data_IF_231688353802
#
_entry.id   IF_231688353802
#
_cell.length_a   1.000
_cell.length_b   1.000
_cell.length_c   1.000
_cell.angle_alpha   90.00
_cell.angle_beta   90.00
_cell.angle_gamma   90.00
#
_symmetry.space_group_name_H-M   'P 1'
#
loop_
_entity.id
_entity.type
_entity.pdbx_description
1 polymer ?
#
# COMPACT_ATOMS: atom_id res chain seq x y z
N UNK A 1 -10.59 -10.72 10.39
CA UNK A 1 -10.95 -9.32 11.02
C UNK A 1 -12.30 -8.82 10.14
N UNK A 2 -13.31 -8.61 10.84
CA UNK A 2 -14.07 -7.45 10.41
C UNK A 2 -13.75 -5.65 10.30
N UNK A 3 -12.94 -5.23 9.71
CA UNK A 3 -12.20 -3.83 9.71
C UNK A 3 -11.76 -3.18 8.45
N UNK A 4 -11.63 -2.08 8.21
CA UNK A 4 -10.36 -1.74 7.56
C UNK A 4 -9.02 -2.00 7.95
N UNK A 5 -8.16 -2.56 7.08
CA UNK A 5 -6.85 -2.26 7.61
C UNK A 5 -5.84 -1.07 8.11
N UNK A 6 -5.14 -1.06 8.87
CA UNK A 6 -4.55 -0.05 10.03
C UNK A 6 -3.58 0.29 8.65
N UNK A 7 -2.99 1.30 9.17
CA UNK A 7 -1.32 2.29 8.42
C UNK A 7 -0.29 0.95 8.64
N UNK A 8 -0.15 0.75 9.68
CA UNK A 8 1.06 -0.91 10.18
C UNK A 8 0.74 -2.16 9.15
N UNK A 9 -0.48 -2.54 8.83
CA UNK A 9 -1.02 -3.20 8.14
C UNK A 9 -0.96 -3.50 6.46
N UNK A 10 -0.74 -2.01 6.43
CA UNK A 10 -0.30 -1.65 4.83
C UNK A 10 1.02 -1.50 4.59
N UNK A 11 1.65 -0.93 5.77
CA UNK A 11 3.13 -0.99 5.62
C UNK A 11 4.09 -2.48 5.74
N UNK A 12 2.94 -3.43 6.62
CA UNK A 12 3.56 -4.56 6.70
C UNK A 12 2.88 -5.16 5.33
N UNK A 13 1.84 -5.04 4.84
CA UNK A 13 1.69 -5.59 3.18
C UNK A 13 2.48 -5.55 2.29
N UNK A 14 2.82 -3.51 2.11
CA UNK A 14 4.53 -3.41 1.45
C UNK A 14 5.60 -4.51 1.71
N UNK A 15 5.69 -4.41 2.72
CA UNK A 15 7.27 -5.09 3.11
C UNK A 15 7.02 -6.47 2.67
N UNK A 16 5.93 -7.19 3.25
CA UNK A 16 5.54 -8.57 2.77
C UNK A 16 5.72 -8.85 1.39
N UNK A 17 5.49 -7.94 0.56
CA UNK A 17 5.23 -7.93 -1.01
C UNK A 17 6.68 -7.89 -1.66
N UNK A 18 6.76 -6.40 -1.16
CA UNK A 18 8.14 -5.71 -2.36
C UNK A 18 8.42 -4.75 -1.55
N UNK A 19 9.42 -4.32 -0.78
CA UNK A 19 9.33 -3.11 0.06
C UNK A 19 10.23 -1.83 -0.56
N UNK A 20 10.97 -2.32 -2.05
CA UNK A 20 11.40 -1.09 -2.78
C UNK A 20 10.23 -0.75 -4.50
N UNK A 21 9.01 -1.31 -4.07
CA UNK A 21 8.36 -1.03 -5.01
C UNK A 21 6.68 -1.93 -5.27
N UNK A 22 5.76 -1.76 -4.70
CA UNK A 22 4.64 -2.41 -5.17
C UNK A 22 2.97 -1.59 -5.74
N UNK A 23 2.54 -1.99 -6.59
CA UNK A 23 1.54 -1.31 -7.04
C UNK A 23 0.23 -1.26 -5.58
N UNK A 24 -0.85 -0.01 -5.47
CA UNK A 24 -1.98 0.00 -5.16
C UNK A 24 -2.82 -1.68 -5.19
N UNK A 25 -3.22 -1.78 -6.20
CA UNK A 25 -3.56 -2.60 -6.51
C UNK A 25 -3.72 -4.65 -5.29
N UNK A 26 -2.18 -4.61 -5.73
CA UNK A 26 -1.43 -5.58 -5.02
C UNK A 26 -1.33 -5.71 -3.72
N UNK A 27 -1.31 -4.65 -2.83
CA UNK A 27 -1.10 -4.39 -1.70
C UNK A 27 -2.72 -4.43 -1.12
N UNK A 28 -3.66 -3.78 -1.83
CA UNK A 28 -4.91 -4.33 -1.31
C UNK A 28 -5.27 -6.06 -1.71
N UNK A 29 -4.96 -6.63 -2.17
CA UNK A 29 -5.08 -8.38 -2.71
C UNK A 29 -4.43 -8.91 -1.52
N UNK A 30 -2.71 -8.41 -0.77
CA UNK A 30 -2.13 -8.70 0.16
C UNK A 30 -2.77 -9.13 1.29
N UNK A 31 -3.88 -7.52 1.53
CA UNK A 31 -4.74 -7.86 2.77
C UNK A 31 -5.85 -8.27 2.95
N UNK A 32 -6.55 -8.75 1.52
CA UNK A 32 -7.53 -9.58 1.41
C UNK A 32 -7.70 -10.75 2.63
N UNK A 33 -6.65 -11.37 2.63
CA UNK A 33 -7.18 -12.41 3.19
C UNK A 33 -7.28 -11.98 4.51
N UNK A 34 -6.93 -11.18 5.74
CA UNK A 34 -7.01 -10.71 6.63
C UNK A 34 -8.48 -9.76 7.08
N UNK A 35 -8.62 -8.34 5.60
CA UNK A 35 -9.63 -7.69 6.20
C UNK A 35 -10.25 -8.09 4.58
N UNK A 36 -11.65 -8.87 5.22
CA UNK A 36 -12.54 -8.81 4.22
C UNK A 36 -13.12 -7.46 3.66
N UNK A 37 -13.21 -7.28 2.27
CA UNK A 37 -13.65 -5.99 1.64
C UNK A 37 -12.75 -5.14 1.37
N UNK A 38 -11.75 -4.82 1.83
CA UNK A 38 -10.58 -4.15 1.88
C UNK A 38 -10.75 -3.33 0.37
N UNK A 39 -11.25 -2.11 -0.03
CA UNK A 39 -11.12 -1.34 -0.89
C UNK A 39 -10.23 -0.37 -1.21
N UNK A 40 -9.50 -1.12 -2.70
CA UNK A 40 -8.65 -0.28 -3.33
C UNK A 40 -7.96 0.98 -3.01
N UNK A 41 -9.44 1.80 -3.17
CA UNK A 41 -9.91 3.05 -2.71
C UNK A 41 -9.28 3.40 -1.75
N UNK A 42 -9.64 2.78 -0.85
CA UNK A 42 -9.39 2.96 1.06
C UNK A 42 -7.70 2.99 1.30
N UNK A 43 -7.29 1.84 0.71
CA UNK A 43 -5.58 1.81 0.52
C UNK A 43 -4.73 2.74 0.12
N UNK A 44 -5.61 3.24 -1.46
CA UNK A 44 -5.03 4.74 -1.85
C UNK A 44 -4.56 5.57 -1.11
N UNK A 45 -5.88 6.01 -0.35
CA UNK A 45 -6.08 6.93 0.24
C UNK A 45 -5.12 6.99 1.34
N UNK A 46 -4.83 5.88 1.78
CA UNK A 46 -4.08 5.86 3.06
C UNK A 46 -2.51 6.01 3.12
N UNK A 47 -2.63 5.26 1.41
CA UNK A 47 -1.04 5.82 1.27
C UNK A 47 -0.36 6.93 0.64
N UNK A 48 -1.55 7.59 0.64
CA UNK A 48 -1.23 8.70 0.43
C UNK A 48 -0.94 9.67 1.72
N UNK A 49 -1.56 9.28 2.40
CA UNK A 49 -1.16 9.90 3.88
C UNK A 49 0.05 9.56 4.59
N UNK A 50 0.43 8.45 4.39
CA UNK A 50 1.41 7.71 4.82
C UNK A 50 2.60 8.40 4.25
N UNK A 51 2.71 8.76 2.34
CA UNK A 51 3.45 9.52 1.74
C UNK A 51 3.95 10.88 2.21
N UNK A 52 2.50 11.41 2.67
CA UNK A 52 2.48 13.08 3.71
C UNK A 52 3.49 12.31 5.06
N UNK A 53 3.50 11.68 5.14
CA UNK A 53 4.31 11.71 6.48
C UNK A 53 5.58 10.67 6.80
N UNK A 54 6.07 10.60 5.21
CA UNK A 54 7.09 10.28 4.97
C UNK A 54 7.56 8.67 5.16
N UNK A 55 6.06 7.89 5.67
CA UNK A 55 6.55 6.45 5.22
C UNK A 55 6.60 5.61 4.02
N UNK A 56 6.21 6.21 3.34
CA UNK A 56 6.15 5.96 1.64
C UNK A 56 6.73 6.61 0.97
N UNK A 57 6.96 6.19 -0.38
CA UNK A 57 7.35 7.36 -1.55
C UNK A 57 6.52 6.39 -2.64
N UNK A 58 5.95 7.49 -4.02
CA UNK A 58 5.92 6.96 -5.34
C UNK A 58 6.94 6.52 -6.15
N UNK A 59 6.60 5.32 -6.48
CA UNK A 59 7.78 4.76 -7.66
C UNK A 59 7.39 4.96 -9.00
N UNK A 60 7.79 5.42 -9.75
CA UNK A 60 7.82 5.54 -11.20
C UNK A 60 7.90 3.74 -11.66
N UNK A 61 7.06 3.32 -12.24
CA UNK A 61 6.64 1.95 -13.34
C UNK A 61 6.59 2.29 -14.82
N UNK A 62 7.43 1.44 -15.77
CA UNK A 62 7.42 0.86 -16.35
C UNK A 62 5.83 1.01 -17.19
N UNK A 63 4.88 0.72 -16.52
CA UNK A 63 3.30 0.89 -16.30
C UNK A 63 3.18 2.10 -15.72
N UNK A 64 3.33 2.95 -16.57
CA UNK A 64 2.83 4.47 -16.86
C UNK A 64 1.61 4.86 -16.22
N UNK A 65 0.55 4.19 -16.21
CA UNK A 65 -0.61 4.30 -15.52
C UNK A 65 -1.41 3.61 -14.14
N UNK A 66 0.18 3.50 -13.06
CA UNK A 66 -0.07 2.65 -12.28
C UNK A 66 0.57 3.22 -11.00
N UNK A 67 -0.01 3.61 -9.77
CA UNK A 67 1.15 3.89 -8.59
C UNK A 67 1.61 2.98 -8.09
N UNK A 68 2.80 2.58 -8.00
CA UNK A 68 3.38 2.18 -7.18
C UNK A 68 4.03 2.60 -5.79
N UNK A 69 4.03 1.79 -4.89
CA UNK A 69 4.59 2.68 -3.45
C UNK A 69 5.66 1.30 -3.07
N UNK A 70 7.04 2.60 -2.35
CA UNK A 70 7.99 1.79 -2.02
C UNK A 70 7.66 2.61 -0.68
N UNK A 71 8.64 1.07 0.53
CA UNK A 71 8.80 2.18 1.97
C UNK A 71 9.90 3.07 2.14
N UNK A 72 9.49 4.01 2.22
CA UNK A 72 10.69 4.92 2.08
C UNK A 72 11.27 4.92 4.16
N UNK A 73 12.88 4.32 3.92
CA UNK A 73 13.52 4.58 4.85
C UNK A 73 14.26 5.68 4.93
N UNK A 74 13.53 7.02 5.93
CA UNK A 74 14.19 8.12 6.26
C UNK A 74 14.50 7.89 7.99
#
# INVERSE_FOLDING_TARGET
MTGQPTDADILAAIKHHNPNGTMTYVIANVLRPKFKDVKTAYVRYRLKALERDGAVRRTQTSYMTQLCWALDQS
#
